data_IF_633860224226
#
_entry.id   IF_633860224226
#
_cell.length_a   1.000
_cell.length_b   1.000
_cell.length_c   1.000
_cell.angle_alpha   90.00
_cell.angle_beta   90.00
_cell.angle_gamma   90.00
#
_symmetry.space_group_name_H-M   'P 1'
#
loop_
_entity.id
_entity.type
_entity.pdbx_description
1 polymer ?
#
# COMPACT_ATOMS: atom_id res chain seq x y z
N UNK A 1 -13.28 34.50 5.36
CA UNK A 1 -13.04 34.62 3.61
C UNK A 1 -11.91 33.36 3.28
N UNK A 2 -12.04 32.13 3.77
CA UNK A 2 -10.69 31.42 3.45
C UNK A 2 -11.02 29.88 3.99
N UNK A 3 -12.17 29.56 4.20
CA UNK A 3 -12.50 28.17 4.54
C UNK A 3 -13.60 27.74 3.24
N UNK A 4 -13.85 28.52 2.28
CA UNK A 4 -14.37 27.92 0.38
C UNK A 4 -13.59 27.07 -0.51
N UNK A 5 -12.33 27.98 -0.24
CA UNK A 5 -11.21 27.30 -1.02
C UNK A 5 -11.32 25.58 -1.12
N UNK A 6 -10.85 25.36 -0.05
CA UNK A 6 -10.42 24.37 0.53
C UNK A 6 -11.71 22.70 0.22
N UNK A 7 -12.99 23.23 0.08
CA UNK A 7 -14.27 22.42 -0.01
C UNK A 7 -14.08 22.01 -1.28
N UNK A 8 -13.99 23.23 -2.28
CA UNK A 8 -14.20 22.67 -3.26
C UNK A 8 -12.91 22.16 -4.55
N UNK A 9 -11.48 22.44 -3.58
CA UNK A 9 -10.58 21.54 -4.10
C UNK A 9 -10.64 20.09 -3.76
N UNK A 10 -11.23 20.27 -2.49
CA UNK A 10 -11.11 18.38 -1.81
C UNK A 10 -12.81 17.98 -3.33
N UNK A 11 -13.69 18.32 -3.47
CA UNK A 11 -14.57 18.03 -3.99
C UNK A 11 -14.44 17.51 -5.34
N UNK A 12 -13.54 18.57 -6.30
CA UNK A 12 -12.69 18.50 -7.63
C UNK A 12 -12.17 17.57 -7.67
N UNK A 13 -11.09 16.94 -6.54
CA UNK A 13 -10.51 15.53 -6.72
C UNK A 13 -11.26 14.87 -6.94
N UNK A 14 -12.22 14.61 -5.96
CA UNK A 14 -13.13 13.55 -5.53
C UNK A 14 -14.01 13.31 -7.10
N UNK A 15 -14.47 14.29 -7.47
CA UNK A 15 -15.17 14.09 -8.80
C UNK A 15 -14.37 13.29 -9.58
N UNK A 16 -13.05 14.29 -10.02
CA UNK A 16 -11.95 13.67 -10.84
C UNK A 16 -11.73 12.04 -10.68
N UNK A 17 -11.57 11.34 -9.48
CA UNK A 17 -11.46 9.99 -9.02
C UNK A 17 -12.32 9.54 -9.44
N UNK A 18 -13.78 9.83 -9.07
CA UNK A 18 -15.18 9.19 -9.46
C UNK A 18 -15.26 8.83 -10.67
N UNK A 19 -14.95 10.02 -11.98
CA UNK A 19 -14.77 10.09 -13.01
C UNK A 19 -13.80 9.11 -13.71
N UNK A 20 -12.83 9.01 -13.53
CA UNK A 20 -11.88 8.34 -14.09
C UNK A 20 -12.25 6.42 -13.38
N UNK A 21 -12.50 6.81 -12.67
CA UNK A 21 -13.01 5.02 -12.22
C UNK A 21 -14.47 4.76 -12.86
N UNK A 22 -15.20 5.71 -13.14
CA UNK A 22 -16.50 5.05 -13.88
C UNK A 22 -16.09 5.06 -15.82
N UNK A 23 -15.06 6.06 -15.98
CA UNK A 23 -14.61 5.67 -17.39
C UNK A 23 -13.99 4.43 -17.62
N UNK A 24 -13.23 3.84 -16.56
CA UNK A 24 -12.35 2.64 -16.69
C UNK A 24 -13.74 1.31 -16.70
N UNK A 25 -14.32 1.56 -15.53
CA UNK A 25 -15.55 0.48 -15.84
C UNK A 25 -16.21 0.59 -16.68
N UNK A 26 -16.97 1.83 -17.49
CA UNK A 26 -17.75 1.71 -18.65
C UNK A 26 -16.95 1.53 -20.16
N UNK A 27 -15.48 1.52 -20.35
CA UNK A 27 -14.63 1.49 -20.89
C UNK A 27 -15.25 0.47 -21.54
N UNK A 28 -13.95 0.23 -23.09
CA UNK A 28 -13.44 -0.77 -23.39
C UNK A 28 -13.16 -2.06 -22.67
N UNK A 29 -12.80 -3.77 -23.28
CA UNK A 29 -13.20 -4.71 -22.62
C UNK A 29 -11.33 -4.65 -21.98
N UNK A 30 -10.68 -4.10 -21.88
CA UNK A 30 -9.31 -3.62 -21.30
C UNK A 30 -9.08 -3.23 -20.25
N UNK A 31 -10.09 -2.07 -20.47
CA UNK A 31 -10.19 -0.88 -19.22
C UNK A 31 -10.73 -1.34 -18.26
N UNK A 32 -11.56 -2.12 -18.57
CA UNK A 32 -12.80 -3.57 -17.70
C UNK A 32 -11.83 -4.33 -16.51
N UNK A 33 -11.03 -5.17 -17.13
CA UNK A 33 -10.15 -6.05 -17.09
C UNK A 33 -9.05 -4.88 -16.01
N UNK A 34 -8.41 -4.32 -16.10
CA UNK A 34 -8.06 -3.18 -15.18
C UNK A 34 -8.47 -2.67 -14.23
N UNK A 35 -10.20 -2.02 -14.37
CA UNK A 35 -10.84 -1.84 -13.25
C UNK A 35 -11.07 -3.12 -12.15
N UNK A 36 -10.82 -4.27 -13.02
CA UNK A 36 -11.39 -5.73 -12.12
C UNK A 36 -9.79 -5.93 -11.19
N UNK A 37 -9.07 -6.09 -12.05
CA UNK A 37 -7.54 -5.90 -11.09
C UNK A 37 -7.27 -5.30 -10.17
N UNK A 38 -7.72 -3.59 -9.90
CA UNK A 38 -7.29 -2.59 -9.71
C UNK A 38 -8.53 -2.70 -8.09
N UNK A 39 -9.43 -3.06 -8.27
CA UNK A 39 -10.99 -3.28 -7.29
C UNK A 39 -10.40 -4.66 -6.18
N UNK A 40 -9.91 -5.74 -6.91
CA UNK A 40 -9.27 -7.14 -6.54
C UNK A 40 -8.32 -6.83 -6.00
N UNK A 41 -7.79 -5.90 -6.15
CA UNK A 41 -6.01 -5.40 -5.03
C UNK A 41 -6.47 -4.52 -4.12
N UNK A 42 -7.39 -3.78 -4.10
CA UNK A 42 -7.75 -3.21 -2.76
C UNK A 42 -8.53 -4.07 -2.12
N UNK A 43 -9.64 -5.11 -2.03
CA UNK A 43 -10.33 -6.05 -1.53
C UNK A 43 -9.18 -7.61 -1.16
N UNK A 44 -8.54 -7.47 -2.00
CA UNK A 44 -7.72 -8.71 -1.70
C UNK A 44 -6.04 -8.32 -1.28
N UNK A 45 -5.69 -7.47 -0.59
CA UNK A 45 -4.30 -7.43 -0.37
C UNK A 45 -3.22 -8.34 0.05
N UNK A 46 -3.90 -9.26 0.37
CA UNK A 46 -2.95 -10.93 0.94
C UNK A 46 -3.13 -11.80 0.04
N UNK A 47 -4.62 -12.16 -0.09
CA UNK A 47 -4.59 -13.64 -1.52
C UNK A 47 -4.15 -12.92 -3.06
N UNK A 48 -4.40 -12.16 -3.23
CA UNK A 48 -4.07 -11.67 -4.62
C UNK A 48 -2.16 -11.61 -5.13
N UNK A 49 -2.11 -11.01 -4.18
CA UNK A 49 -0.12 -11.22 -4.51
C UNK A 49 -0.13 -12.27 -4.09
N UNK A 50 -0.37 -13.18 -3.11
CA UNK A 50 -0.26 -14.43 -2.89
C UNK A 50 -0.05 -15.65 -4.27
N UNK A 51 -1.15 -15.22 -4.98
CA UNK A 51 -1.18 -15.99 -6.15
C UNK A 51 -0.46 -15.38 -7.03
N UNK A 52 0.11 -14.33 -6.98
CA UNK A 52 1.16 -13.41 -8.31
C UNK A 52 2.45 -13.95 -7.59
N UNK A 53 2.83 -14.03 -6.41
CA UNK A 53 3.91 -14.96 -6.27
C UNK A 53 3.88 -16.26 -6.11
N UNK A 54 3.13 -17.20 -6.54
CA UNK A 54 3.13 -18.50 -6.91
C UNK A 54 3.24 -18.30 -8.45
N UNK A 55 2.89 -17.55 -9.35
CA UNK A 55 2.80 -17.93 -10.70
C UNK A 55 4.35 -17.11 -10.70
N UNK A 56 5.01 -16.71 -9.77
CA UNK A 56 6.54 -15.62 -10.17
C UNK A 56 7.40 -16.92 -10.15
N UNK A 57 6.74 -17.59 -8.92
CA UNK A 57 7.49 -18.75 -8.34
C UNK A 57 8.23 -18.26 -6.84
N UNK A 58 7.74 -18.82 -5.74
CA UNK A 58 7.97 -18.40 -4.57
C UNK A 58 9.41 -18.34 -4.03
N UNK A 59 10.16 -19.45 -4.19
CA UNK A 59 11.66 -19.91 -3.96
C UNK A 59 12.37 -17.91 -5.01
N UNK A 60 12.11 -17.81 -6.21
CA UNK A 60 12.74 -16.57 -7.08
C UNK A 60 11.86 -14.77 -6.14
N UNK A 61 10.65 -15.14 -5.50
CA UNK A 61 10.19 -13.86 -5.00
C UNK A 61 10.72 -13.89 -3.48
N UNK A 62 11.40 -14.52 -2.87
CA UNK A 62 12.03 -15.11 -1.83
C UNK A 62 13.06 -13.76 -1.42
N UNK A 63 13.93 -15.06 -2.88
CA UNK A 63 15.54 -14.59 -3.06
C UNK A 63 15.26 -12.88 -3.38
N UNK A 64 14.76 -12.16 -4.53
CA UNK A 64 14.43 -10.77 -4.98
C UNK A 64 14.18 -10.23 -3.75
N UNK A 65 12.96 -10.25 -2.70
CA UNK A 65 12.46 -9.84 -1.40
C UNK A 65 13.87 -9.62 -0.52
N UNK A 66 14.76 -10.49 -0.44
CA UNK A 66 15.98 -10.19 0.45
C UNK A 66 17.34 -9.69 -0.21
N UNK A 67 17.42 -9.62 -1.70
CA UNK A 67 18.60 -9.19 -1.97
C UNK A 67 18.04 -6.93 -2.47
N UNK A 68 16.33 -6.80 -2.88
CA UNK A 68 16.18 -5.81 -2.53
C UNK A 68 16.12 -4.71 -1.04
N UNK A 69 15.82 -5.63 0.03
CA UNK A 69 16.35 -5.69 1.66
C UNK A 69 17.45 -5.35 2.00
N UNK A 70 18.73 -5.88 1.32
CA UNK A 70 20.03 -5.56 1.50
C UNK A 70 20.47 -4.52 0.63
N UNK A 71 20.13 -4.02 -0.62
CA UNK A 71 20.38 -3.19 -1.46
C UNK A 71 19.46 -1.70 -0.62
N UNK A 72 18.98 -1.83 -0.12
CA UNK A 72 17.87 -0.54 1.11
C UNK A 72 18.61 -0.65 2.14
N UNK A 73 19.29 -1.71 2.92
CA UNK A 73 20.53 -0.87 4.10
C UNK A 73 21.73 -0.75 3.56
N UNK A 74 22.36 -1.09 2.45
CA UNK A 74 23.60 -0.56 1.92
C UNK A 74 22.98 0.68 1.84
N UNK A 75 22.10 1.16 1.01
CA UNK A 75 22.04 2.91 0.67
C UNK A 75 21.76 3.47 1.74
N UNK A 76 20.65 3.51 3.15
CA UNK A 76 20.69 3.33 4.17
C UNK A 76 22.34 3.85 4.95
N UNK A 77 22.74 3.10 5.16
CA UNK A 77 24.46 3.32 5.18
C UNK A 77 25.23 4.19 4.91
N UNK A 78 25.18 3.58 3.37
CA UNK A 78 25.86 5.03 2.55
C UNK A 78 25.22 6.37 3.12
N UNK A 79 24.21 6.76 3.27
CA UNK A 79 23.06 7.78 3.09
C UNK A 79 23.96 8.36 4.40
N UNK A 80 24.02 7.38 5.82
CA UNK A 80 24.32 7.90 7.01
C UNK A 80 25.27 8.45 7.11
N UNK A 81 26.69 7.79 6.23
CA UNK A 81 28.17 8.14 5.96
C UNK A 81 28.01 9.36 5.01
N UNK A 82 27.27 9.73 4.44
CA UNK A 82 27.32 11.24 3.59
C UNK A 82 26.61 12.40 4.99
N UNK A 83 25.56 12.15 5.90
CA UNK A 83 25.32 13.03 6.39
C UNK A 83 26.44 13.04 8.00
N UNK A 84 26.74 12.56 8.32
CA UNK A 84 28.20 12.57 9.19
C UNK A 84 28.92 13.10 8.21
N UNK A 85 29.62 12.77 7.14
CA UNK A 85 30.65 13.80 6.79
C UNK A 85 30.13 15.34 6.33
N UNK A 86 28.95 15.53 6.45
CA UNK A 86 28.01 16.45 5.99
C UNK A 86 28.79 17.92 6.61
N UNK A 87 29.22 19.09 5.99
CA UNK A 87 29.50 20.23 6.75
C UNK A 87 28.23 21.42 5.97
N UNK A 88 27.08 20.93 5.50
CA UNK A 88 26.15 21.75 5.19
C UNK A 88 25.25 21.52 6.31
N UNK A 89 24.70 20.54 7.46
CA UNK A 89 24.24 20.63 8.57
C UNK A 89 24.75 21.19 9.67
N UNK A 90 24.12 22.08 10.45
CA UNK A 90 24.31 22.32 11.64
C UNK A 90 24.14 20.93 12.85
N UNK A 91 25.20 21.37 13.64
CA UNK A 91 25.24 20.52 15.32
C UNK A 91 24.02 20.21 15.55
N UNK A 92 23.11 20.89 15.25
CA UNK A 92 21.75 20.49 16.11
C UNK A 92 21.20 19.57 14.96
N UNK A 93 20.61 20.19 13.65
CA UNK A 93 20.35 19.29 12.52
C UNK A 93 20.89 17.94 12.15
N UNK A 94 22.21 17.80 11.97
CA UNK A 94 23.03 16.59 11.61
C UNK A 94 22.75 15.12 12.67
N UNK A 95 22.18 15.34 14.21
CA UNK A 95 22.13 13.84 14.58
C UNK A 95 20.27 14.12 14.28
N UNK A 96 19.87 14.94 14.57
CA UNK A 96 17.71 14.43 14.11
C UNK A 96 18.09 13.84 13.03
N UNK A 97 18.61 14.40 11.88
CA UNK A 97 18.61 13.72 10.20
C UNK A 97 19.41 11.64 10.06
N UNK A 98 19.94 11.75 11.68
CA UNK A 98 20.51 10.71 11.81
C UNK A 98 19.52 9.84 12.44
N UNK A 99 18.90 10.40 13.49
CA UNK A 99 17.90 9.81 14.50
C UNK A 99 16.63 9.57 13.18
N UNK A 100 16.68 10.10 12.38
CA UNK A 100 15.23 9.62 11.45
C UNK A 100 15.77 8.79 10.39
N UNK A 101 16.94 8.49 10.04
CA UNK A 101 17.15 7.93 9.13
C UNK A 101 17.37 6.63 9.59
N UNK A 102 17.89 6.44 10.89
CA UNK A 102 17.65 5.24 12.21
C UNK A 102 16.35 4.74 12.29
N UNK A 103 15.59 5.27 12.38
CA UNK A 103 14.60 4.76 12.80
C UNK A 103 13.52 4.57 11.38
N UNK A 104 13.78 4.72 10.25
CA UNK A 104 13.27 4.45 8.54
C UNK A 104 12.91 3.02 8.66
N UNK A 105 11.50 2.48 8.58
CA UNK A 105 11.18 0.79 8.50
C UNK A 105 11.25 0.50 6.44
N UNK A 106 11.65 0.08 6.55
CA UNK A 106 12.19 -0.46 5.24
C UNK A 106 10.52 -1.63 4.86
N UNK A 107 9.84 -1.26 4.01
CA UNK A 107 8.75 -2.43 3.81
C UNK A 107 9.25 -2.92 2.21
N UNK A 108 9.71 -3.73 2.04
CA UNK A 108 9.77 -4.68 0.90
C UNK A 108 8.45 -5.53 0.21
N UNK A 109 8.15 -4.94 -0.89
CA UNK A 109 7.65 -6.13 -1.89
C UNK A 109 6.13 -6.28 -1.20
N UNK A 110 6.17 -7.43 -0.31
CA UNK A 110 4.32 -8.07 -0.12
C UNK A 110 5.00 -7.85 1.87
N UNK A 111 4.09 -8.15 2.50
CA UNK A 111 4.18 -8.48 4.11
C UNK A 111 4.48 -9.91 4.70
N UNK A 112 5.19 -10.12 5.53
CA UNK A 112 4.96 -11.22 5.97
C UNK A 112 3.86 -12.31 6.10
N UNK A 113 2.82 -11.09 6.95
CA UNK A 113 1.22 -11.73 6.97
C UNK A 113 0.92 -13.12 5.90
N UNK A 114 1.23 -12.60 4.70
CA UNK A 114 1.14 -13.76 3.69
C UNK A 114 1.34 -14.78 3.65
N UNK A 115 1.94 -15.38 4.20
CA UNK A 115 2.58 -17.06 5.13
C UNK A 115 1.48 -17.06 6.24
N UNK A 116 0.37 -16.29 6.74
CA UNK A 116 -0.05 -16.67 7.29
C UNK A 116 -1.71 -17.25 7.15
N UNK A 117 -2.21 -18.36 7.33
CA UNK A 117 -3.06 -18.77 6.92
C UNK A 117 -4.42 -18.58 6.91
N UNK A 118 -4.73 -18.44 8.47
CA UNK A 118 -5.71 -17.64 8.72
C UNK A 118 -6.10 -16.28 8.89
N UNK A 119 -4.29 -15.20 8.67
CA UNK A 119 -4.75 -13.64 7.97
C UNK A 119 -5.25 -13.33 6.31
N UNK A 120 -5.39 -15.07 5.38
CA UNK A 120 -5.63 -15.32 4.39
C UNK A 120 -7.13 -15.30 4.05
N UNK A 121 -7.44 -16.59 4.90
CA UNK A 121 -9.08 -16.63 5.14
C UNK A 121 -9.79 -15.70 5.71
N UNK A 122 -9.62 -14.78 6.61
CA UNK A 122 -10.11 -13.69 7.16
C UNK A 122 -10.59 -12.95 5.84
N UNK A 123 -9.58 -12.92 4.87
CA UNK A 123 -10.40 -12.14 3.42
C UNK A 123 -10.92 -13.46 2.40
N UNK A 124 -11.28 -14.47 2.74
CA UNK A 124 -11.91 -15.44 1.95
C UNK A 124 -13.74 -14.92 2.62
N UNK A 125 -13.73 -14.68 3.77
CA UNK A 125 -15.31 -13.78 4.00
C UNK A 125 -15.84 -12.90 3.40
N UNK A 126 -14.72 -12.44 2.43
CA UNK A 126 -15.23 -10.74 1.37
C UNK A 126 -15.91 -11.63 0.23
N UNK A 127 -15.67 -13.19 0.00
CA UNK A 127 -16.04 -13.42 -1.35
C UNK A 127 -17.42 -13.91 -1.03
N UNK A 128 -18.49 -13.55 -2.28
CA UNK A 128 -19.74 -14.27 -2.62
C UNK A 128 -20.00 -14.53 -3.48
N UNK A 129 -20.84 -15.59 -3.52
CA UNK A 129 -21.28 -16.21 -4.76
C UNK A 129 -21.61 -15.90 -5.92
N UNK A 130 -22.03 -14.42 -6.10
CA UNK A 130 -22.10 -13.80 -6.98
C UNK A 130 -21.00 -13.00 -7.21
N UNK A 131 -20.30 -12.41 -8.00
CA UNK A 131 -19.26 -11.62 -8.68
C UNK A 131 -19.75 -10.26 -8.42
N UNK A 132 -20.50 -9.93 -8.58
CA UNK A 132 -20.68 -8.45 -8.46
C UNK A 132 -21.23 -7.82 -7.15
N UNK A 133 -21.35 -8.81 -5.74
CA UNK A 133 -21.50 -8.66 -4.72
C UNK A 133 -20.49 -8.81 -3.99
N UNK A 134 -19.62 -9.99 -4.52
CA UNK A 134 -18.36 -10.04 -4.12
C UNK A 134 -17.15 -8.59 -3.91
N UNK A 135 -17.23 -8.28 -4.81
CA UNK A 135 -16.80 -6.56 -5.12
C UNK A 135 -17.81 -5.63 -4.55
N UNK A 136 -19.06 -5.61 -3.93
CA UNK A 136 -19.45 -4.26 -3.40
C UNK A 136 -19.23 -4.95 -1.21
N UNK A 137 -19.40 -6.27 -1.15
CA UNK A 137 -19.36 -6.52 -0.02
C UNK A 137 -17.65 -6.99 0.29
N UNK A 138 -17.10 -6.95 -0.45
CA UNK A 138 -15.51 -6.57 -0.30
C UNK A 138 -14.79 -5.42 -0.32
N UNK A 139 -15.28 -4.08 -0.76
CA UNK A 139 -15.24 -2.79 -0.44
C UNK A 139 -15.76 -2.40 0.68
N UNK A 140 -17.03 -2.80 0.97
CA UNK A 140 -17.60 -2.38 1.88
C UNK A 140 -16.97 -2.96 3.53
N UNK A 141 -16.46 -4.07 3.88
CA UNK A 141 -15.52 -4.90 4.18
C UNK A 141 -14.45 -4.08 4.52
N UNK A 142 -13.75 -3.09 3.70
CA UNK A 142 -12.81 -2.79 4.07
C UNK A 142 -12.43 -1.56 4.60
N UNK A 143 -13.92 -0.82 3.92
CA UNK A 143 -14.37 0.85 4.57
C UNK A 143 -15.15 0.37 5.98
N UNK A 144 -15.25 -0.76 6.42
CA UNK A 144 -15.42 -1.10 8.16
C UNK A 144 -14.53 -1.04 8.54
N UNK A 145 -13.49 -2.00 8.09
CA UNK A 145 -12.12 -2.49 8.84
C UNK A 145 -11.49 -0.29 8.77
N UNK A 146 -11.56 0.11 8.00
CA UNK A 146 -11.13 1.52 8.27
C UNK A 146 -11.68 2.20 9.48
N UNK A 147 -12.59 2.50 9.65
CA UNK A 147 -13.79 2.95 10.63
C UNK A 147 -13.07 2.30 11.72
N UNK A 148 -12.91 0.81 12.14
CA UNK A 148 -12.32 -0.18 13.14
C UNK A 148 -10.89 0.73 13.67
N UNK A 149 -10.68 1.22 12.44
CA UNK A 149 -8.82 1.20 13.33
C UNK A 149 -8.91 2.88 13.90
N UNK A 150 -9.95 3.47 13.66
CA UNK A 150 -10.12 5.05 13.87
C UNK A 150 -9.50 5.25 15.30
N UNK A 151 -9.79 4.93 16.47
CA UNK A 151 -9.94 4.83 17.72
C UNK A 151 -8.37 4.13 17.92
N UNK A 152 -7.66 3.05 17.01
CA UNK A 152 -6.67 2.07 17.47
C UNK A 152 -5.45 3.06 17.35
N UNK A 153 -3.97 2.51 18.08
CA UNK A 153 -3.18 3.02 17.63
C UNK A 153 -2.86 2.73 16.17
N UNK A 154 -2.34 3.51 15.46
CA UNK A 154 -1.20 3.36 14.39
C UNK A 154 0.14 2.35 14.63
N UNK A 155 -0.49 1.03 13.44
CA UNK A 155 0.74 -0.37 14.28
C UNK A 155 1.84 0.74 13.55
N UNK A 156 3.08 0.86 14.53
CA UNK A 156 4.04 1.08 13.88
C UNK A 156 4.91 0.14 12.88
#
# INVERSE_FOLDING_TARGET
>A
MYEDFDFVANTSIVIAEIQSVVEIYSGPPHLRKEFCIMRASGIFPLSLPSVLRKIDGVKRSRDNKALVKKISRDIKEEYHRILDASHILDNVTAPMAIQKLDNISVLVSYPDKIENEMAMEDESDRISTELFWSMVFGASAVYREKIKRLRKPVNP
#
